data_IF_413620757505
#
_entry.id   IF_413620757505
#
_cell.length_a   1.000
_cell.length_b   1.000
_cell.length_c   1.000
_cell.angle_alpha   90.00
_cell.angle_beta   90.00
_cell.angle_gamma   90.00
#
_symmetry.space_group_name_H-M   'P 1'
#
loop_
_entity.id
_entity.type
_entity.pdbx_description
1 polymer ?
#
# COMPACT_ATOMS: atom_id res chain seq x y z
N UNK A 1 -29.80 -8.09 -46.03
CA UNK A 1 -29.52 -7.18 -44.94
C UNK A 1 -28.20 -6.97 -45.06
N UNK A 2 -27.55 -5.43 -45.03
CA UNK A 2 -26.15 -4.93 -44.58
C UNK A 2 -26.12 -4.47 -43.36
N UNK A 3 -24.97 -5.16 -42.50
CA UNK A 3 -24.44 -4.34 -41.52
C UNK A 3 -23.86 -3.02 -41.39
N UNK A 4 -24.38 -1.86 -40.66
CA UNK A 4 -23.71 -0.53 -41.05
C UNK A 4 -22.73 -0.79 -39.60
N UNK A 5 -21.75 -0.91 -39.90
CA UNK A 5 -20.42 -0.61 -38.66
C UNK A 5 -19.88 0.77 -38.74
N UNK A 6 -20.28 1.72 -37.63
CA UNK A 6 -20.35 2.41 -37.07
C UNK A 6 -18.53 3.04 -36.55
N UNK A 7 -17.64 3.52 -37.38
CA UNK A 7 -16.57 3.92 -36.88
C UNK A 7 -16.80 4.46 -35.56
N UNK A 8 -16.29 4.29 -34.45
CA UNK A 8 -16.06 5.46 -33.20
C UNK A 8 -14.55 6.47 -33.49
N UNK A 9 -14.60 7.40 -33.25
CA UNK A 9 -13.39 8.54 -33.79
C UNK A 9 -12.19 8.28 -32.36
N UNK A 10 -11.37 7.83 -32.70
CA UNK A 10 -9.77 8.17 -31.77
C UNK A 10 -10.26 9.03 -30.85
N UNK A 11 -10.38 9.60 -29.74
CA UNK A 11 -10.07 10.46 -28.34
C UNK A 11 -10.95 11.76 -27.54
N UNK A 12 -12.29 10.94 -27.50
CA UNK A 12 -12.64 11.81 -26.52
C UNK A 12 -13.25 11.01 -24.80
N UNK A 13 -12.34 11.48 -23.97
CA UNK A 13 -12.60 10.88 -22.72
C UNK A 13 -13.98 11.37 -22.05
N UNK A 14 -14.44 10.04 -21.51
CA UNK A 14 -16.02 10.59 -20.99
C UNK A 14 -16.01 9.98 -19.82
N UNK A 15 -15.35 10.20 -18.60
CA UNK A 15 -15.52 9.21 -17.45
C UNK A 15 -16.57 9.45 -17.14
N UNK A 16 -17.77 8.35 -16.94
CA UNK A 16 -18.46 7.96 -16.11
C UNK A 16 -19.05 7.91 -14.74
N UNK A 17 -19.84 8.85 -14.26
CA UNK A 17 -20.10 8.23 -12.76
C UNK A 17 -19.76 7.16 -12.27
N UNK A 18 -19.93 6.07 -12.91
CA UNK A 18 -19.89 4.49 -12.72
C UNK A 18 -18.48 4.07 -12.26
N UNK A 19 -17.67 5.32 -12.56
CA UNK A 19 -16.11 5.02 -12.62
C UNK A 19 -16.41 5.01 -10.88
N UNK A 20 -16.61 6.04 -10.63
CA UNK A 20 -16.82 6.54 -8.66
C UNK A 20 -17.13 5.25 -7.74
N UNK A 21 -18.41 4.82 -8.42
CA UNK A 21 -18.89 3.76 -7.38
C UNK A 21 -18.13 2.33 -7.75
N UNK A 22 -17.30 1.83 -8.77
CA UNK A 22 -16.99 0.73 -9.33
C UNK A 22 -14.99 0.83 -8.46
N UNK A 23 -14.95 1.64 -7.64
CA UNK A 23 -13.84 1.82 -6.95
C UNK A 23 -12.96 2.69 -7.47
N UNK A 24 -12.69 3.57 -8.50
CA UNK A 24 -11.70 4.02 -9.09
C UNK A 24 -10.80 5.15 -7.84
N UNK A 25 -9.90 4.81 -7.10
CA UNK A 25 -9.51 5.39 -6.26
C UNK A 25 -8.35 5.87 -7.12
N UNK A 26 -8.70 7.39 -7.60
CA UNK A 26 -7.65 8.09 -7.87
C UNK A 26 -6.43 8.54 -6.64
N UNK A 27 -5.60 8.24 -6.60
CA UNK A 27 -4.88 8.36 -5.46
C UNK A 27 -4.15 9.48 -5.17
N UNK A 28 -4.94 10.43 -3.93
CA UNK A 28 -4.59 11.97 -3.61
C UNK A 28 -3.02 11.74 -2.82
N UNK A 29 -2.31 12.42 -4.00
CA UNK A 29 -0.98 12.80 -3.60
C UNK A 29 -0.99 14.15 -2.98
N UNK A 30 -1.66 13.71 -1.11
CA UNK A 30 -1.21 14.57 -0.51
C UNK A 30 0.02 15.20 -0.04
N UNK A 31 0.92 16.71 0.14
CA UNK A 31 1.50 17.24 0.67
C UNK A 31 2.98 17.29 -0.03
N UNK A 32 2.94 17.72 -1.28
CA UNK A 32 4.41 19.00 -1.21
C UNK A 32 4.74 19.63 -0.15
N UNK A 33 5.83 19.85 0.64
CA UNK A 33 6.63 21.15 0.94
C UNK A 33 6.21 20.63 2.78
N UNK A 34 6.63 20.05 3.02
CA UNK A 34 7.45 20.27 4.91
C UNK A 34 8.50 18.88 4.93
N UNK A 35 10.39 18.97 5.49
CA UNK A 35 10.86 17.95 5.26
C UNK A 35 11.58 17.56 3.69
N UNK A 36 12.40 17.62 3.87
CA UNK A 36 13.50 17.18 3.10
C UNK A 36 13.66 16.24 4.06
N UNK A 37 13.56 15.21 4.75
CA UNK A 37 14.09 13.82 5.58
C UNK A 37 14.54 13.68 4.10
N UNK A 38 15.78 13.26 3.97
CA UNK A 38 16.19 12.31 2.64
C UNK A 38 15.31 11.24 3.21
N UNK A 39 14.97 11.13 1.73
CA UNK A 39 13.37 9.95 1.85
C UNK A 39 14.27 8.42 1.60
N UNK A 40 14.74 7.96 2.88
CA UNK A 40 16.09 6.59 2.41
C UNK A 40 14.89 6.13 1.93
N UNK A 41 15.69 5.24 0.90
CA UNK A 41 15.36 4.33 -0.15
C UNK A 41 14.67 3.26 0.84
N UNK A 42 13.56 2.80 0.78
CA UNK A 42 12.87 2.28 1.45
C UNK A 42 13.06 0.12 0.98
N UNK A 43 13.65 -0.24 1.25
CA UNK A 43 13.54 -1.94 1.34
C UNK A 43 12.21 -2.42 1.57
N UNK A 44 11.65 -3.02 0.57
CA UNK A 44 10.29 -4.22 0.65
C UNK A 44 11.03 -5.22 1.07
N UNK A 45 10.59 -5.51 2.36
CA UNK A 45 10.33 -7.43 2.74
C UNK A 45 8.82 -7.59 2.79
N UNK A 46 9.46 -8.46 2.09
CA UNK A 46 8.01 -10.12 2.17
C UNK A 46 8.82 -11.23 3.05
N UNK A 47 7.61 -11.87 3.68
CA UNK A 47 8.09 -13.03 4.36
C UNK A 47 6.72 -13.82 4.75
N UNK A 48 6.80 -15.06 4.56
CA UNK A 48 6.20 -16.02 4.84
C UNK A 48 5.33 -16.18 6.42
N UNK A 49 4.45 -16.64 6.86
CA UNK A 49 4.14 -16.70 8.42
C UNK A 49 2.89 -18.03 8.40
N UNK A 50 3.07 -18.79 9.32
CA UNK A 50 1.95 -19.27 9.32
C UNK A 50 0.05 -18.83 9.34
N UNK A 51 -0.97 -18.94 8.84
CA UNK A 51 -2.20 -18.05 8.94
C UNK A 51 -2.44 -18.25 10.36
N UNK A 52 -2.12 -18.93 11.12
CA UNK A 52 -2.36 -19.03 13.18
C UNK A 52 -1.44 -17.84 13.38
N UNK A 53 0.00 -18.00 13.24
CA UNK A 53 0.46 -16.63 13.81
C UNK A 53 0.54 -15.60 13.29
N UNK A 54 0.09 -15.38 12.39
CA UNK A 54 -0.20 -13.90 11.07
C UNK A 54 -1.12 -13.54 11.71
N UNK A 55 -2.07 -14.26 12.47
CA UNK A 55 -3.61 -13.90 12.95
C UNK A 55 -3.58 -13.14 14.13
N UNK A 56 -2.74 -14.09 15.23
CA UNK A 56 -2.70 -13.93 16.34
C UNK A 56 -1.80 -12.71 16.51
N UNK A 57 -0.61 -12.60 15.77
CA UNK A 57 0.35 -10.99 15.52
C UNK A 57 -0.59 -10.03 15.11
N UNK A 58 -1.60 -10.43 14.40
CA UNK A 58 -2.46 -9.21 13.88
C UNK A 58 -3.29 -8.52 14.49
N UNK A 59 -4.07 -9.43 15.60
CA UNK A 59 -4.40 -9.76 16.72
C UNK A 59 -4.18 -8.52 17.85
N UNK A 60 -2.79 -9.24 18.25
CA UNK A 60 -2.15 -8.40 18.85
C UNK A 60 -1.89 -7.21 18.58
N UNK A 61 -1.39 -6.59 17.41
CA UNK A 61 -0.93 -5.19 17.30
C UNK A 61 -2.52 -4.41 17.16
N UNK A 62 -3.37 -4.96 16.67
CA UNK A 62 -4.97 -4.04 17.19
C UNK A 62 -4.96 -3.93 18.58
N UNK A 63 -4.99 -4.62 19.53
CA UNK A 63 -5.00 -5.00 21.10
C UNK A 63 -4.17 -3.70 21.17
N UNK A 64 -3.23 -3.55 20.67
CA UNK A 64 -2.01 -1.79 21.07
C UNK A 64 -2.10 -1.18 20.96
N UNK A 65 -2.97 -0.79 19.33
CA UNK A 65 -3.25 -0.15 18.75
C UNK A 65 -2.22 0.82 17.53
N UNK A 66 -1.65 -0.24 17.66
CA UNK A 66 -0.25 -0.04 16.19
C UNK A 66 -0.39 -0.85 15.62
N UNK A 67 0.30 -0.40 14.67
CA UNK A 67 0.54 -0.84 12.69
C UNK A 67 0.99 -2.01 12.51
N UNK A 68 0.84 -3.36 12.21
CA UNK A 68 1.32 -4.15 12.41
C UNK A 68 3.06 -4.04 11.45
N UNK A 69 3.17 -3.25 10.57
CA UNK A 69 4.20 -2.69 9.76
C UNK A 69 5.56 -1.77 10.79
N UNK A 70 4.70 -1.17 11.67
CA UNK A 70 5.30 -0.60 12.44
C UNK A 70 6.35 -1.46 13.47
N UNK A 71 5.51 -2.76 14.24
CA UNK A 71 6.09 -3.39 15.72
C UNK A 71 6.61 -4.18 14.43
N UNK A 72 6.64 -4.82 13.06
CA UNK A 72 8.19 -5.51 12.72
C UNK A 72 8.95 -4.88 12.45
N UNK A 73 9.21 -3.43 12.21
CA UNK A 73 10.08 -2.56 11.65
C UNK A 73 10.90 -2.36 13.21
N UNK A 74 10.01 -2.31 14.52
CA UNK A 74 10.35 -1.83 15.86
C UNK A 74 11.53 -3.33 16.09
N UNK A 75 10.56 -4.60 15.70
CA UNK A 75 11.37 -5.59 16.11
C UNK A 75 12.37 -5.71 15.80
N UNK A 76 12.79 -5.43 14.08
CA UNK A 76 14.03 -5.95 13.53
C UNK A 76 14.98 -4.95 14.04
N UNK A 77 14.67 -3.54 14.32
CA UNK A 77 15.40 -3.17 14.81
C UNK A 77 16.05 -2.99 16.32
N UNK A 78 15.78 -3.30 17.08
CA UNK A 78 16.00 -3.92 18.37
C UNK A 78 16.35 -5.01 18.33
N UNK A 79 16.11 -5.79 17.69
CA UNK A 79 17.39 -7.39 17.30
C UNK A 79 18.40 -6.82 16.48
N UNK A 80 18.53 -6.08 15.57
CA UNK A 80 20.10 -5.65 15.25
C UNK A 80 20.77 -4.84 15.62
N UNK A 81 20.12 -4.06 16.71
CA UNK A 81 20.73 -3.13 17.43
C UNK A 81 21.44 -4.34 18.59
N UNK A 82 20.72 -4.72 19.20
CA UNK A 82 21.00 -6.30 20.08
C UNK A 82 22.16 -7.05 19.64
N UNK A 83 22.02 -7.57 18.83
CA UNK A 83 23.30 -8.39 17.48
C UNK A 83 24.39 -6.83 16.87
N UNK A 84 24.59 -5.92 16.62
CA UNK A 84 25.33 -5.15 16.37
C UNK A 84 27.08 -5.45 16.82
N UNK A 85 27.08 -6.01 17.95
CA UNK A 85 28.49 -5.72 18.55
C UNK A 85 29.18 -6.95 18.64
N UNK A 86 28.85 -8.10 17.37
CA UNK A 86 29.42 -8.89 16.98
C UNK A 86 30.70 -8.51 16.32
#
# INVERSE_FOLDING_TARGET
>A
MKRITVRQPDGARNRTADEWVSGAVTHVSANEDTQKHSKEKMARLTIDLPADLHGLFKAACAYQRTKMRDEIVRFIEEWTQKHRNL
#
